data_IF_317050895981
#
_entry.id   IF_317050895981
#
_cell.length_a   1.000
_cell.length_b   1.000
_cell.length_c   1.000
_cell.angle_alpha   90.00
_cell.angle_beta   90.00
_cell.angle_gamma   90.00
#
_symmetry.space_group_name_H-M   'P 1'
#
loop_
_entity.id
_entity.type
_entity.pdbx_description
1 polymer ?
#
# COMPACT_ATOMS: atom_id res chain seq x y z
N UNK A 1 66.48 35.52 -6.84
CA UNK A 1 67.07 35.06 -5.48
C UNK A 1 66.21 34.84 -4.34
N UNK A 2 65.75 33.74 -3.76
CA UNK A 2 66.40 32.89 -3.43
C UNK A 2 65.76 31.12 -3.71
N UNK A 3 65.73 30.29 -4.34
CA UNK A 3 65.02 28.98 -4.12
C UNK A 3 66.25 28.22 -3.37
N UNK A 4 65.69 28.04 -1.89
CA UNK A 4 65.98 26.78 -1.23
C UNK A 4 65.62 26.50 -0.08
N UNK A 5 64.39 25.21 -0.15
CA UNK A 5 64.82 23.58 0.29
C UNK A 5 64.05 23.93 2.05
N UNK A 6 63.11 23.31 2.01
CA UNK A 6 63.22 22.33 3.23
C UNK A 6 61.86 21.57 2.95
N UNK A 7 62.20 20.33 1.80
CA UNK A 7 61.68 18.93 2.36
C UNK A 7 61.92 18.84 3.28
N UNK A 8 60.41 18.27 3.88
CA UNK A 8 60.19 16.72 4.72
C UNK A 8 58.72 16.58 3.82
N UNK A 9 58.85 15.11 3.48
CA UNK A 9 58.57 13.63 3.31
C UNK A 9 57.68 13.40 4.45
N UNK A 10 56.53 13.12 3.97
CA UNK A 10 55.75 12.14 3.90
C UNK A 10 54.19 11.81 3.01
N UNK A 11 54.48 11.24 2.79
CA UNK A 11 54.27 9.60 3.03
C UNK A 11 53.68 8.82 1.69
N UNK A 12 54.50 7.67 0.86
CA UNK A 12 53.19 6.35 0.50
C UNK A 12 52.60 5.83 0.12
N UNK A 13 52.21 5.80 -1.45
CA UNK A 13 52.64 4.40 -1.84
C UNK A 13 51.22 3.84 -1.55
N UNK A 14 50.38 3.49 -3.25
CA UNK A 14 49.33 2.79 -2.92
C UNK A 14 48.65 3.23 -4.21
N UNK A 15 49.20 2.09 -5.44
CA UNK A 15 48.29 0.46 -5.84
C UNK A 15 47.09 0.98 -6.42
N UNK A 16 47.08 1.03 -8.15
CA UNK A 16 46.70 -0.14 -8.67
C UNK A 16 45.01 -0.88 -8.06
N UNK A 17 44.47 -0.71 -9.05
CA UNK A 17 42.59 -1.60 -8.96
C UNK A 17 41.99 -0.82 -10.34
N UNK A 18 42.12 -1.05 -11.38
CA UNK A 18 41.15 -2.06 -12.21
C UNK A 18 39.81 -2.47 -11.66
N UNK A 19 38.78 -2.15 -12.39
CA UNK A 19 37.27 -1.93 -12.13
C UNK A 19 37.26 -3.51 -11.23
N UNK A 20 35.57 -3.18 -10.68
CA UNK A 20 34.70 -4.75 -10.59
C UNK A 20 33.25 -4.15 -10.57
N UNK A 21 32.89 -4.82 -11.53
CA UNK A 21 31.11 -4.64 -11.59
C UNK A 21 30.19 -4.61 -9.89
N UNK A 22 29.71 -3.45 -9.98
CA UNK A 22 28.29 -3.87 -8.88
C UNK A 22 27.07 -4.11 -9.69
N UNK A 23 27.45 -5.69 -9.72
CA UNK A 23 26.09 -6.60 -10.08
C UNK A 23 25.55 -6.52 -8.85
N UNK A 24 24.50 -6.46 -8.63
CA UNK A 24 23.27 -7.42 -7.56
C UNK A 24 23.68 -7.19 -6.15
N UNK A 25 22.67 -6.09 -5.49
CA UNK A 25 21.98 -6.99 -4.64
C UNK A 25 20.54 -6.93 -4.46
N UNK A 26 20.03 -8.06 -4.47
CA UNK A 26 18.78 -8.39 -4.52
C UNK A 26 18.05 -7.89 -2.90
N UNK A 27 17.01 -7.38 -3.15
CA UNK A 27 15.37 -8.17 -1.95
C UNK A 27 14.06 -7.18 -2.39
N UNK A 28 13.32 -8.05 -3.16
CA UNK A 28 12.89 -9.45 -2.66
C UNK A 28 11.50 -8.59 -2.00
N UNK A 29 10.93 -7.84 -2.92
CA UNK A 29 9.19 -7.77 -1.70
C UNK A 29 8.67 -8.58 -2.72
N UNK A 30 8.57 -10.39 -2.06
CA UNK A 30 7.42 -10.77 -2.15
C UNK A 30 5.70 -10.03 -1.30
N UNK A 31 5.06 -9.17 -2.12
CA UNK A 31 3.92 -8.51 -1.22
C UNK A 31 3.04 -9.67 -1.88
N UNK A 32 2.47 -10.04 -0.97
CA UNK A 32 0.86 -10.91 -0.84
C UNK A 32 0.04 -10.06 -1.72
N UNK A 33 -0.36 -10.03 -3.13
CA UNK A 33 -1.07 -9.93 -4.00
C UNK A 33 -2.38 -10.39 -3.82
N UNK A 34 -3.30 -10.73 -2.77
CA UNK A 34 -4.49 -11.20 -2.39
C UNK A 34 -5.36 -10.89 -3.52
N UNK A 35 -5.37 -11.20 -5.15
CA UNK A 35 -6.07 -11.00 -5.44
C UNK A 35 -7.43 -12.08 -5.74
N UNK A 36 -8.66 -11.07 -5.23
CA UNK A 36 -9.99 -11.98 -5.00
C UNK A 36 -10.55 -12.74 -6.21
N UNK A 37 -10.68 -14.21 -5.21
CA UNK A 37 -11.07 -15.26 -5.73
C UNK A 37 -12.21 -15.25 -5.86
N UNK A 38 -12.48 -16.00 -6.88
CA UNK A 38 -14.16 -15.62 -7.71
C UNK A 38 -15.31 -16.48 -6.84
N UNK A 39 -15.99 -16.05 -6.12
CA UNK A 39 -17.20 -16.50 -6.30
C UNK A 39 -17.80 -16.10 -5.14
N UNK A 40 -17.79 -14.11 -4.83
CA UNK A 40 -18.17 -13.55 -3.56
C UNK A 40 -20.07 -13.42 -3.87
N UNK A 41 -20.51 -14.20 -2.94
CA UNK A 41 -21.80 -13.81 -2.55
C UNK A 41 -21.49 -13.60 -1.35
N UNK A 42 -21.14 -12.72 -0.75
CA UNK A 42 -21.07 -12.16 0.71
C UNK A 42 -22.23 -11.58 0.80
N UNK A 43 -23.71 -11.51 1.16
CA UNK A 43 -24.41 -10.73 1.78
C UNK A 43 -24.14 -9.05 1.14
N UNK A 44 -25.36 -8.30 0.40
CA UNK A 44 -25.18 -6.94 0.61
C UNK A 44 -25.02 -6.16 1.84
N UNK A 45 -24.93 -4.96 1.87
CA UNK A 45 -24.31 -4.55 3.64
C UNK A 45 -24.73 -2.41 3.71
N UNK A 46 -25.70 -2.95 4.71
CA UNK A 46 -26.54 -1.16 4.43
C UNK A 46 -25.65 -0.43 5.46
N UNK A 47 -25.54 0.70 5.54
CA UNK A 47 -25.20 1.84 6.27
C UNK A 47 -26.62 1.84 7.32
N UNK A 48 -26.94 1.71 8.65
CA UNK A 48 -27.54 1.90 9.70
C UNK A 48 -27.48 3.37 10.39
N UNK A 49 -26.03 3.84 9.78
CA UNK A 49 -26.31 5.50 11.03
C UNK A 49 -27.11 6.43 9.92
N UNK A 50 -27.82 7.57 10.84
CA UNK A 50 -29.12 8.37 10.85
C UNK A 50 -28.21 9.75 10.27
N UNK A 51 -27.16 9.69 10.41
CA UNK A 51 -26.41 10.50 9.66
C UNK A 51 -26.57 10.96 8.12
N UNK A 52 -26.84 9.56 7.38
CA UNK A 52 -26.69 9.63 6.11
C UNK A 52 -27.88 8.94 4.82
N UNK A 53 -28.15 8.75 4.27
CA UNK A 53 -29.27 7.89 3.19
C UNK A 53 -28.53 6.80 3.79
N UNK A 54 -29.17 5.46 3.05
CA UNK A 54 -28.99 3.84 3.39
C UNK A 54 -28.06 3.80 2.42
N UNK A 55 -26.62 3.89 2.32
CA UNK A 55 -25.44 2.95 1.88
C UNK A 55 -25.86 1.56 1.92
N UNK A 56 -25.31 1.08 0.65
CA UNK A 56 -25.66 -0.18 0.47
C UNK A 56 -24.21 -1.33 -0.46
N UNK A 57 -23.50 -1.73 0.28
CA UNK A 57 -21.71 -1.70 -0.07
C UNK A 57 -22.34 -3.19 -1.15
N UNK A 58 -22.01 -3.40 -1.92
CA UNK A 58 -22.36 -4.57 -2.85
C UNK A 58 -20.84 -4.81 -3.25
N UNK A 59 -20.56 -6.48 -3.00
CA UNK A 59 -18.91 -6.84 -3.04
C UNK A 59 -18.93 -7.22 -4.57
N UNK A 60 -20.15 -7.33 -5.30
CA UNK A 60 -19.85 -7.57 -6.71
C UNK A 60 -19.12 -6.49 -7.68
N UNK A 61 -19.90 -4.77 -7.12
CA UNK A 61 -19.56 -4.09 -7.60
C UNK A 61 -17.68 -3.33 -6.54
N UNK A 62 -17.69 -3.71 -5.46
CA UNK A 62 -17.10 -2.89 -4.79
C UNK A 62 -17.30 -1.48 -4.94
N UNK A 63 -16.49 -1.04 -4.46
CA UNK A 63 -16.57 0.55 -3.96
C UNK A 63 -15.12 1.43 -5.19
N UNK A 64 -15.43 2.14 -6.11
CA UNK A 64 -14.48 2.14 -6.81
C UNK A 64 -14.61 3.87 -6.42
N UNK A 65 -15.42 4.65 -5.86
CA UNK A 65 -15.37 6.06 -4.83
C UNK A 65 -14.86 6.25 -3.93
N UNK A 66 -14.61 5.06 -3.40
CA UNK A 66 -13.86 5.54 -1.97
C UNK A 66 -12.72 4.07 -1.77
N UNK A 67 -11.34 4.76 -0.93
CA UNK A 67 -10.39 3.81 -0.87
C UNK A 67 -10.21 3.41 0.23
N UNK A 68 -10.01 1.88 -0.16
CA UNK A 68 -9.38 0.89 0.63
C UNK A 68 -8.59 1.41 1.58
N UNK A 69 -7.24 1.68 1.25
CA UNK A 69 -6.19 2.20 1.80
C UNK A 69 -5.68 3.48 1.49
N UNK A 70 -4.97 4.26 1.27
CA UNK A 70 -4.26 5.49 1.01
C UNK A 70 -3.94 5.52 -0.59
N UNK A 71 -4.36 5.67 -1.67
CA UNK A 71 -4.62 5.65 -3.01
C UNK A 71 -5.09 3.81 -3.25
N UNK A 72 -5.51 3.41 -2.75
CA UNK A 72 -6.03 1.92 -3.79
C UNK A 72 -7.57 2.12 -3.90
N UNK A 73 -8.39 1.99 -4.83
CA UNK A 73 -9.83 2.01 -4.64
C UNK A 73 -10.43 0.53 -4.12
N UNK A 74 -11.55 0.57 -3.68
CA UNK A 74 -12.02 -1.22 -3.86
C UNK A 74 -12.48 -1.43 -4.57
N UNK A 75 -12.10 -2.66 -5.46
CA UNK A 75 -12.19 -3.31 -6.86
C UNK A 75 -13.25 -4.21 -6.62
N UNK A 76 -14.10 -4.85 -7.23
CA UNK A 76 -15.36 -5.32 -7.31
C UNK A 76 -14.70 -7.39 -6.98
N UNK A 77 -15.24 -7.77 -6.48
CA UNK A 77 -15.11 -9.19 -5.67
C UNK A 77 -14.39 -8.94 -4.39
N UNK A 78 -14.75 -7.69 -3.87
CA UNK A 78 -14.03 -7.98 -2.51
C UNK A 78 -14.99 -8.33 -1.41
N UNK A 79 -15.31 -9.25 -0.37
CA UNK A 79 -16.44 -9.22 0.59
C UNK A 79 -16.24 -8.06 1.50
N UNK A 80 -17.49 -7.36 2.00
CA UNK A 80 -17.32 -6.88 3.56
C UNK A 80 -16.65 -7.18 4.41
N UNK A 81 -16.38 -8.18 4.55
CA UNK A 81 -15.35 -8.58 5.95
C UNK A 81 -13.92 -8.70 5.49
N UNK A 82 -13.76 -8.31 4.56
CA UNK A 82 -12.13 -8.50 3.97
C UNK A 82 -12.23 -7.15 3.69
N UNK A 83 -12.84 -6.50 4.13
CA UNK A 83 -12.70 -4.81 3.77
C UNK A 83 -11.44 -4.19 5.22
N UNK A 84 -10.96 -3.32 5.02
CA UNK A 84 -9.82 -2.93 5.58
C UNK A 84 -10.64 -2.17 6.82
N UNK A 85 -10.51 -2.42 8.49
CA UNK A 85 -10.95 -1.63 9.18
C UNK A 85 -11.02 0.01 8.92
N UNK A 86 -10.45 0.28 8.37
CA UNK A 86 -10.23 2.02 8.36
C UNK A 86 -11.36 2.45 7.16
N UNK A 87 -11.95 1.45 6.15
CA UNK A 87 -12.84 1.79 5.47
C UNK A 87 -14.18 2.54 6.33
N UNK A 88 -14.46 3.06 5.75
CA UNK A 88 -15.82 3.95 5.99
C UNK A 88 -16.88 4.59 4.92
N UNK A 89 -17.88 4.53 5.85
CA UNK A 89 -19.27 4.75 4.65
C UNK A 89 -19.12 5.90 3.93
N UNK A 90 -18.68 6.17 2.88
CA UNK A 90 -18.88 7.29 1.77
C UNK A 90 -19.65 8.59 1.83
N UNK A 91 -20.79 8.17 2.47
CA UNK A 91 -21.97 8.98 2.64
C UNK A 91 -21.69 9.97 3.75
N UNK A 92 -21.01 9.45 5.07
CA UNK A 92 -20.90 9.78 6.56
C UNK A 92 -19.94 9.58 7.00
N UNK A 93 -18.92 8.76 6.50
CA UNK A 93 -17.92 8.26 7.00
C UNK A 93 -17.89 7.64 8.52
N UNK A 94 -18.27 7.17 8.90
CA UNK A 94 -18.86 5.86 9.41
C UNK A 94 -17.74 4.85 9.48
N UNK A 95 -17.71 4.19 10.37
CA UNK A 95 -16.92 3.35 10.23
C UNK A 95 -17.78 1.55 9.98
N UNK A 96 -16.85 0.35 9.27
CA UNK A 96 -17.96 -0.66 9.39
C UNK A 96 -18.73 -1.18 10.63
N UNK A 97 -18.59 -1.22 11.54
CA UNK A 97 -19.64 -1.31 12.56
C UNK A 97 -20.93 -1.02 12.14
N UNK A 98 -21.07 0.17 11.28
CA UNK A 98 -22.07 0.70 11.50
C UNK A 98 -23.01 -0.05 10.38
N UNK A 99 -22.54 -0.85 9.65
CA UNK A 99 -23.27 -1.79 8.55
C UNK A 99 -23.84 -3.26 9.29
N UNK A 100 -25.00 -3.18 8.05
CA UNK A 100 -25.63 -4.42 8.66
C UNK A 100 -26.09 -5.45 7.33
N UNK A 101 -25.85 -6.60 7.57
CA UNK A 101 -25.94 -7.42 6.11
C UNK A 101 -27.54 -7.40 5.73
N UNK A 102 -27.58 -7.07 4.79
CA UNK A 102 -28.74 -7.16 4.20
C UNK A 102 -29.62 -8.81 3.78
N UNK A 103 -29.60 -9.51 4.78
CA UNK A 103 -30.02 -11.16 4.68
C UNK A 103 -31.68 -10.39 4.79
N UNK A 104 -32.41 -10.77 2.87
CA UNK A 104 -34.15 -10.66 2.70
C UNK A 104 -34.21 -11.37 1.75
#
# INVERSE_FOLDING_TARGET
>A
MTFSYLVVSLGRRGALGLGAALAGLVLGGTGKAQAASGAVSSGRWVCTNNDCDPFIYDPNVGDPDNLASPGHPIPPGVRFEDLPETWKCPLCGSPKSWFRPTTR
#
